data_IF_752579672779
#
_entry.id   IF_752579672779
#
_cell.length_a   1.000
_cell.length_b   1.000
_cell.length_c   1.000
_cell.angle_alpha   90.00
_cell.angle_beta   90.00
_cell.angle_gamma   90.00
#
_symmetry.space_group_name_H-M   'P 1'
#
loop_
_entity.id
_entity.type
_entity.pdbx_description
1 polymer ?
#
# COMPACT_ATOMS: atom_id res chain seq x y z
N UNK A 1 1.76 22.50 -8.98
CA UNK A 1 1.28 20.87 -8.55
C UNK A 1 1.34 19.94 -9.65
N UNK A 2 1.35 19.79 -10.91
CA UNK A 2 1.38 18.44 -11.60
C UNK A 2 3.27 18.35 -11.73
N UNK A 3 3.55 20.08 -11.91
CA UNK A 3 5.49 19.57 -11.92
C UNK A 3 5.47 19.39 -10.79
N UNK A 4 5.23 19.42 -9.46
CA UNK A 4 6.10 19.10 -8.39
C UNK A 4 5.63 17.53 -8.03
N UNK A 5 4.18 17.01 -8.44
CA UNK A 5 4.27 15.45 -8.55
C UNK A 5 5.60 15.18 -9.04
N UNK A 6 5.62 15.13 -10.87
CA UNK A 6 6.35 14.62 -11.18
C UNK A 6 8.13 14.17 -10.31
N UNK A 7 8.56 15.34 -10.20
CA UNK A 7 9.54 15.68 -9.52
C UNK A 7 9.13 14.56 -8.18
N UNK A 8 8.62 14.31 -7.50
CA UNK A 8 8.27 13.33 -6.25
C UNK A 8 8.34 12.35 -6.56
N UNK A 9 7.80 11.97 -7.81
CA UNK A 9 7.93 11.02 -8.39
C UNK A 9 9.29 10.19 -8.70
N UNK A 10 9.92 11.18 -9.32
CA UNK A 10 11.11 10.95 -9.70
C UNK A 10 12.00 11.00 -8.77
N UNK A 11 12.00 11.45 -7.74
CA UNK A 11 12.69 11.04 -6.10
C UNK A 11 12.90 9.59 -5.85
N UNK A 12 11.11 9.76 -5.63
CA UNK A 12 11.01 8.67 -5.18
C UNK A 12 11.48 7.36 -5.75
N UNK A 13 11.89 7.29 -6.96
CA UNK A 13 11.94 6.15 -7.76
C UNK A 13 13.71 6.17 -7.83
N UNK A 14 14.39 7.26 -7.73
CA UNK A 14 15.93 7.26 -7.15
C UNK A 14 16.42 7.23 -6.30
N UNK A 15 15.74 7.23 -5.17
CA UNK A 15 15.87 6.26 -3.61
C UNK A 15 15.75 5.29 -4.10
N UNK A 16 14.65 4.56 -4.82
CA UNK A 16 14.65 3.21 -5.06
C UNK A 16 15.66 2.70 -5.75
N UNK A 17 15.98 2.90 -6.74
CA UNK A 17 17.18 2.32 -7.25
C UNK A 17 18.41 2.12 -6.77
N UNK A 18 18.53 3.56 -6.07
CA UNK A 18 20.07 3.67 -5.05
C UNK A 18 19.76 2.66 -3.96
N UNK A 19 19.12 2.62 -3.35
CA UNK A 19 18.71 1.67 -2.25
C UNK A 19 18.36 0.01 -2.53
N UNK A 20 18.43 -0.11 -3.91
CA UNK A 20 18.58 -1.51 -4.57
C UNK A 20 17.14 -2.00 -4.82
N UNK A 21 16.05 -1.44 -4.16
CA UNK A 21 14.70 -1.81 -3.47
C UNK A 21 13.87 -2.15 -4.58
N UNK A 22 13.50 -3.35 -4.87
CA UNK A 22 12.25 -3.74 -5.89
C UNK A 22 10.95 -3.17 -5.59
N UNK A 23 10.43 -2.42 -6.90
CA UNK A 23 8.89 -1.76 -6.23
C UNK A 23 8.26 -2.10 -7.70
N UNK A 24 6.91 -2.19 -7.72
CA UNK A 24 5.64 -2.03 -8.86
C UNK A 24 5.07 -0.95 -9.06
N UNK A 25 4.52 -0.73 -10.09
CA UNK A 25 3.29 -0.07 -9.28
C UNK A 25 2.35 -0.31 -8.58
N UNK A 26 1.34 0.05 -8.25
CA UNK A 26 -0.10 -0.24 -7.13
C UNK A 26 -1.01 -0.84 -8.03
N UNK A 27 -1.79 -1.87 -7.49
CA UNK A 27 -2.67 -2.69 -8.28
C UNK A 27 -3.93 -1.24 -8.77
N UNK A 28 -3.85 -0.49 -7.85
CA UNK A 28 -4.47 0.69 -7.99
C UNK A 28 -4.21 1.42 -9.08
N UNK A 29 -3.16 1.99 -8.92
CA UNK A 29 -2.18 2.82 -10.04
C UNK A 29 -2.33 2.19 -11.18
N UNK A 30 -2.00 0.76 -11.58
CA UNK A 30 -2.00 -0.23 -12.87
C UNK A 30 -3.31 0.10 -13.30
N UNK A 31 -4.75 -0.26 -12.59
CA UNK A 31 -6.04 0.05 -13.24
C UNK A 31 -6.02 1.38 -13.66
N UNK A 32 -5.92 2.55 -12.87
CA UNK A 32 -6.23 3.64 -13.35
C UNK A 32 -5.59 4.05 -14.96
N UNK A 33 -4.05 3.57 -14.85
CA UNK A 33 -3.34 3.84 -15.72
C UNK A 33 -3.73 2.73 -17.17
N UNK A 34 -4.11 1.70 -17.04
CA UNK A 34 -4.70 0.92 -17.88
C UNK A 34 -6.15 1.26 -18.37
N UNK A 35 -7.02 2.17 -17.49
CA UNK A 35 -8.25 2.43 -17.99
C UNK A 35 -8.09 3.79 -18.86
N UNK A 36 -7.04 4.17 -18.98
CA UNK A 36 -6.51 5.46 -19.78
C UNK A 36 -6.50 7.04 -19.15
N UNK A 37 -6.65 6.36 -17.52
CA UNK A 37 -6.52 7.64 -17.09
C UNK A 37 -5.08 7.87 -16.54
N UNK A 38 -4.47 8.52 -17.20
CA UNK A 38 -2.95 9.50 -17.66
C UNK A 38 -2.71 10.78 -17.06
N UNK A 39 -3.33 10.52 -15.08
CA UNK A 39 -3.10 11.80 -14.51
C UNK A 39 -1.82 11.28 -13.13
N UNK A 40 -0.59 12.04 -12.87
CA UNK A 40 -0.36 11.65 -12.15
C UNK A 40 -0.29 11.32 -10.25
N UNK A 41 -1.76 11.73 -10.16
CA UNK A 41 -2.58 11.62 -8.64
C UNK A 41 -2.65 10.51 -8.59
N UNK A 42 -2.67 9.81 -9.28
CA UNK A 42 -3.27 7.94 -9.04
C UNK A 42 -1.63 7.26 -8.85
N UNK A 43 -0.87 7.67 -9.30
CA UNK A 43 0.03 7.32 -9.16
C UNK A 43 0.91 6.54 -7.80
N UNK A 44 1.19 5.32 -7.41
CA UNK A 44 1.09 4.62 -6.12
C UNK A 44 2.34 3.50 -6.44
N UNK A 45 2.84 3.47 -5.32
CA UNK A 45 3.84 1.74 -5.57
C UNK A 45 3.55 0.47 -4.90
N UNK A 46 4.18 -0.55 -4.83
CA UNK A 46 4.09 -0.92 -3.88
C UNK A 46 5.82 -2.16 -3.58
N UNK A 47 5.79 -2.37 -2.48
CA UNK A 47 7.00 -2.76 -2.36
C UNK A 47 6.72 -3.96 -1.22
N UNK A 48 7.62 -4.82 -0.90
CA UNK A 48 7.60 -5.87 0.41
C UNK A 48 7.60 -4.99 1.76
N UNK A 49 7.22 -6.16 2.61
CA UNK A 49 7.13 -4.58 4.01
C UNK A 49 8.39 -5.14 4.60
N UNK A 50 9.45 -5.81 4.27
CA UNK A 50 10.46 -5.48 4.78
C UNK A 50 11.38 -4.65 3.88
N UNK A 51 11.48 -4.58 2.95
CA UNK A 51 12.33 -3.01 2.21
C UNK A 51 11.77 -1.92 2.75
N UNK A 52 10.53 -1.92 2.78
CA UNK A 52 9.44 -0.48 3.65
C UNK A 52 10.24 -0.35 4.59
N UNK A 53 10.29 -0.87 5.84
CA UNK A 53 11.05 -1.21 7.43
C UNK A 53 12.38 -0.36 6.83
N UNK A 54 13.50 -1.37 5.90
CA UNK A 54 14.44 -0.48 5.60
C UNK A 54 14.41 0.99 5.29
N UNK A 55 14.11 1.27 4.19
CA UNK A 55 13.79 2.48 3.75
C UNK A 55 13.44 3.31 4.81
N UNK A 56 12.35 3.16 5.49
CA UNK A 56 11.83 3.92 6.56
C UNK A 56 13.20 4.57 7.84
N UNK A 57 14.09 2.76 8.26
CA UNK A 57 14.90 3.39 9.30
C UNK A 57 15.65 4.34 8.35
N UNK A 58 16.25 4.16 7.40
CA UNK A 58 17.44 5.13 6.49
C UNK A 58 16.85 6.58 6.27
N UNK A 59 15.77 6.96 5.71
CA UNK A 59 15.53 7.90 5.69
C UNK A 59 13.87 8.01 6.08
N UNK A 60 13.61 8.17 7.28
CA UNK A 60 12.62 7.98 8.21
C UNK A 60 11.96 9.61 8.05
N UNK A 61 12.57 10.53 7.81
CA UNK A 61 11.80 11.98 7.22
C UNK A 61 11.11 12.22 5.86
N UNK A 62 11.53 11.05 4.61
CA UNK A 62 10.60 11.06 3.75
C UNK A 62 9.72 9.69 3.42
N UNK A 63 10.08 8.72 4.14
CA UNK A 63 8.80 7.59 4.40
C UNK A 63 8.47 7.57 5.28
N UNK A 64 7.07 7.71 5.47
CA UNK A 64 6.15 7.51 6.98
C UNK A 64 4.61 7.44 6.73
N UNK A 65 4.33 6.95 8.17
CA UNK A 65 3.46 6.73 8.29
C UNK A 65 2.07 8.13 8.33
N UNK A 66 1.00 7.61 8.02
CA UNK A 66 -0.78 8.30 8.48
C UNK A 66 -0.33 8.38 10.03
N UNK A 67 -0.62 9.15 10.30
CA UNK A 67 0.11 9.83 11.80
C UNK A 67 -1.49 10.62 12.43
N UNK A 68 -2.17 10.07 13.85
CA UNK A 68 -2.92 10.27 14.28
C UNK A 68 -3.69 11.69 14.56
N UNK A 69 -3.41 12.33 13.74
CA UNK A 69 -3.58 13.73 14.04
C UNK A 69 -4.11 13.97 12.61
N UNK A 70 -4.02 13.46 11.07
CA UNK A 70 -4.07 13.87 10.01
C UNK A 70 -6.09 13.72 9.65
N UNK A 71 -6.82 14.92 9.53
CA UNK A 71 -7.85 14.65 8.48
C UNK A 71 -8.41 13.56 7.95
N UNK A 72 -7.08 12.74 7.15
CA UNK A 72 -6.86 11.80 6.03
C UNK A 72 -6.58 10.51 6.25
N UNK A 73 -7.58 9.72 7.37
CA UNK A 73 -6.80 8.64 7.55
C UNK A 73 -6.52 7.54 6.41
N UNK A 74 -5.57 6.92 6.89
CA UNK A 74 -5.20 5.68 5.52
C UNK A 74 -4.46 4.56 6.40
N UNK A 75 -4.59 3.26 5.85
CA UNK A 75 -4.33 2.46 6.34
C UNK A 75 -2.64 2.42 5.54
N UNK A 76 -2.11 3.17 4.93
CA UNK A 76 -0.74 3.10 3.85
C UNK A 76 0.24 4.16 4.99
N UNK A 77 1.40 3.49 4.38
CA UNK A 77 2.80 4.65 4.27
C UNK A 77 2.76 5.29 2.88
N UNK A 78 3.64 6.38 3.03
CA UNK A 78 3.72 7.01 2.39
C UNK A 78 5.33 7.69 1.89
N UNK A 79 5.72 7.99 0.66
CA UNK A 79 6.55 8.71 0.70
C UNK A 79 6.13 10.28 0.43
N UNK A 80 6.59 11.48 1.25
CA UNK A 80 7.04 12.67 0.85
C UNK A 80 8.22 13.52 0.80
N UNK A 81 8.05 14.32 -0.26
CA UNK A 81 8.92 15.14 -1.36
C UNK A 81 8.16 16.45 -1.51
N UNK A 82 8.55 17.60 -1.19
CA UNK A 82 7.95 19.27 -0.70
C UNK A 82 6.44 19.31 -0.91
N UNK A 83 6.12 18.59 0.48
CA UNK A 83 4.45 18.35 0.99
C UNK A 83 3.60 17.20 -0.07
N UNK A 84 4.41 16.81 -1.15
CA UNK A 84 3.82 16.09 -1.84
C UNK A 84 3.52 14.21 -1.56
N UNK A 85 2.62 14.05 -1.46
CA UNK A 85 2.29 12.52 -0.57
C UNK A 85 2.22 11.54 -2.16
N UNK A 86 3.07 10.01 -2.08
CA UNK A 86 3.07 9.11 -2.90
C UNK A 86 2.82 8.18 -1.65
N UNK A 87 1.55 7.24 -1.82
CA UNK A 87 1.23 6.19 -1.16
C UNK A 87 2.31 4.96 -1.59
N UNK A 88 1.95 3.93 -0.58
CA UNK A 88 3.04 3.36 -0.85
C UNK A 88 2.24 1.74 -0.35
N UNK A 89 1.83 0.94 -0.93
CA UNK A 89 1.01 -0.03 -0.35
C UNK A 89 2.24 -1.22 -0.19
N UNK A 90 1.83 -1.89 0.99
CA UNK A 90 2.96 -2.92 1.68
C UNK A 90 2.20 -4.65 1.14
N UNK A 91 3.40 -5.32 0.53
CA UNK A 91 3.71 -6.41 -0.04
C UNK A 91 3.59 -7.18 1.28
N UNK A 92 2.86 -8.54 1.26
CA UNK A 92 2.57 -8.73 3.19
C UNK A 92 2.29 -10.45 2.63
N UNK A 93 3.46 -11.32 2.96
CA UNK A 93 3.14 -13.24 2.58
C UNK A 93 2.21 -13.29 3.91
N UNK A 94 1.39 -14.13 3.67
CA UNK A 94 -0.10 -14.21 4.11
C UNK A 94 -0.64 -16.14 3.57
N UNK A 95 -1.62 -15.79 4.33
CA UNK A 95 -2.58 -17.07 3.91
C UNK A 95 -3.74 -17.22 4.03
N UNK A 96 -5.10 -17.58 3.21
CA UNK A 96 -6.23 -17.48 3.94
C UNK A 96 -6.77 -18.02 5.01
N UNK A 97 -5.92 -19.00 5.04
CA UNK A 97 -6.18 -19.36 6.40
C UNK A 97 -5.85 -18.36 7.82
N UNK A 98 -4.67 -17.61 7.98
CA UNK A 98 -4.47 -16.51 8.53
C UNK A 98 -5.19 -15.38 8.49
N UNK A 99 -5.86 -14.95 7.20
CA UNK A 99 -6.71 -14.06 7.25
C UNK A 99 -8.40 -14.42 7.78
N UNK A 100 -9.00 -15.71 7.23
CA UNK A 100 -10.47 -15.62 7.94
C UNK A 100 -10.15 -16.52 9.32
N UNK A 101 -9.30 -17.01 9.60
CA UNK A 101 -9.43 -17.49 11.11
C UNK A 101 -9.15 -17.10 12.41
N UNK A 102 -7.84 -16.03 12.09
CA UNK A 102 -7.17 -15.58 13.30
C UNK A 102 -7.19 -13.81 13.17
N UNK A 103 -7.79 -13.05 12.42
CA UNK A 103 -8.69 -11.97 12.36
C UNK A 103 -9.60 -11.47 13.38
N UNK A 104 -9.52 -11.18 14.65
CA UNK A 104 -10.31 -11.17 15.84
C UNK A 104 -10.96 -10.01 15.50
N UNK A 105 -12.61 -9.95 15.45
CA UNK A 105 -13.41 -9.05 15.26
C UNK A 105 -13.12 -7.64 15.69
N UNK A 106 -11.97 -7.81 17.55
CA UNK A 106 -11.55 -6.39 17.61
C UNK A 106 -10.67 -6.02 17.03
N UNK A 107 -9.70 -7.07 16.34
CA UNK A 107 -8.70 -6.41 14.99
C UNK A 107 -9.17 -5.98 13.70
N UNK A 108 -9.71 -6.29 13.53
CA UNK A 108 -11.07 -6.43 12.34
C UNK A 108 -11.71 -4.79 12.27
N UNK A 109 -12.83 -4.44 13.37
CA UNK A 109 -12.88 -3.04 13.93
C UNK A 109 -11.85 -1.61 13.96
N UNK A 110 -10.91 -2.51 14.43
CA UNK A 110 -9.73 -1.13 14.55
C UNK A 110 -9.01 -0.99 13.21
N UNK A 111 -9.10 -1.93 12.03
CA UNK A 111 -8.54 -1.91 10.61
C UNK A 111 -9.26 -0.87 9.79
N UNK A 112 -11.25 -1.27 9.95
CA UNK A 112 -11.79 -0.59 10.02
C UNK A 112 -11.58 1.25 10.20
N UNK A 113 -11.79 1.36 11.98
CA UNK A 113 -11.59 2.39 11.99
C UNK A 113 -10.20 3.50 11.82
N UNK A 114 -9.27 2.79 11.58
CA UNK A 114 -8.16 3.77 10.95
C UNK A 114 -7.66 3.70 9.07
N UNK A 115 -8.75 3.01 8.72
CA UNK A 115 -8.90 2.73 7.12
C UNK A 115 -9.38 4.35 6.59
N UNK A 116 -9.11 5.02 5.34
CA UNK A 116 -10.15 6.05 4.59
C UNK A 116 -11.10 5.34 4.07
N UNK A 117 -11.83 4.41 4.97
CA UNK A 117 -13.36 4.09 4.86
C UNK A 117 -14.22 5.59 4.85
N UNK A 118 -15.30 5.80 3.74
CA UNK A 118 -16.12 6.40 4.11
C UNK A 118 -16.98 6.36 5.44
N UNK A 119 -16.71 7.20 6.58
CA UNK A 119 -17.23 6.48 7.73
C UNK A 119 -18.68 7.43 7.98
N UNK A 120 -19.42 7.07 8.58
CA UNK A 120 -20.48 7.95 9.77
C UNK A 120 -19.83 7.87 11.16
N UNK A 121 -20.59 9.12 11.38
CA UNK A 121 -20.40 9.63 12.73
C UNK A 121 -19.81 8.93 13.91
N UNK A 122 -20.78 7.72 14.26
CA UNK A 122 -20.04 6.78 15.04
C UNK A 122 -19.11 5.56 15.11
N UNK A 123 -18.52 5.31 13.92
CA UNK A 123 -17.58 5.05 13.28
C UNK A 123 -16.22 6.16 13.94
N UNK A 124 -16.35 7.44 13.56
CA UNK A 124 -15.37 8.06 14.45
C UNK A 124 -15.35 8.36 15.88
N UNK A 125 -16.44 8.32 16.19
CA UNK A 125 -16.39 7.96 18.06
C UNK A 125 -15.73 7.41 18.97
N UNK A 126 -16.30 5.87 18.20
CA UNK A 126 -15.12 4.94 18.56
C UNK A 126 -14.00 4.88 18.36
N UNK A 127 -13.77 5.06 16.75
CA UNK A 127 -12.27 5.15 16.95
C UNK A 127 -11.31 6.27 17.72
N UNK A 128 -11.60 6.95 18.18
CA UNK A 128 -10.77 7.75 19.22
C UNK A 128 -10.74 6.97 20.26
N UNK A 129 -11.28 6.06 20.79
CA UNK A 129 -11.22 5.19 21.92
C UNK A 129 -10.40 3.84 21.72
N UNK A 130 -9.52 3.74 20.52
CA UNK A 130 -9.32 2.39 20.18
C UNK A 130 -7.94 2.82 19.81
N UNK A 131 -6.67 1.74 19.93
CA UNK A 131 -5.56 2.09 19.90
C UNK A 131 -5.32 1.98 18.17
N UNK A 132 -4.17 2.85 18.10
CA UNK A 132 -3.74 2.88 16.24
C UNK A 132 -3.04 1.56 16.06
N UNK A 133 -3.39 1.64 14.21
CA UNK A 133 -2.53 0.47 13.87
C UNK A 133 -1.51 0.81 13.50
N UNK A 134 -0.43 0.50 13.74
CA UNK A 134 0.79 0.63 12.92
C UNK A 134 1.52 0.20 11.60
N UNK A 135 1.99 0.48 11.22
CA UNK A 135 2.39 -0.77 9.97
C UNK A 135 2.79 -2.11 10.41
N UNK A 136 3.67 -1.72 11.45
CA UNK A 136 4.46 -3.03 12.45
C UNK A 136 2.89 -4.15 12.74
N UNK A 137 1.74 -3.24 13.46
CA UNK A 137 0.92 -4.04 13.58
C UNK A 137 0.34 -4.91 12.29
N UNK A 138 -0.06 -4.07 11.18
CA UNK A 138 -1.16 -4.48 9.96
C UNK A 138 0.27 -5.90 9.71
N UNK A 139 1.99 -5.91 9.45
CA UNK A 139 2.26 -6.95 8.90
C UNK A 139 2.57 -8.28 10.33
N UNK A 140 2.10 -7.88 11.66
CA UNK A 140 2.03 -8.47 12.22
C UNK A 140 0.34 -9.83 12.22
N UNK A 141 -0.33 -8.71 12.16
CA UNK A 141 -1.66 -8.99 11.53
C UNK A 141 -1.86 -10.53 10.44
N UNK A 142 -1.47 -10.13 9.85
CA UNK A 142 -1.15 -10.45 8.25
C UNK A 142 0.13 -11.22 7.57
N UNK A 143 0.98 -11.18 8.44
CA UNK A 143 2.13 -12.03 8.38
C UNK A 143 2.13 -13.55 8.57
N UNK A 144 1.85 -14.35 7.47
CA UNK A 144 2.63 -15.64 7.85
C UNK A 144 4.01 -16.11 7.24
N UNK A 145 4.69 -17.06 8.34
CA UNK A 145 6.04 -17.30 8.16
C UNK A 145 6.09 -18.39 6.83
N UNK A 146 5.18 -19.51 6.55
CA UNK A 146 4.88 -20.16 5.32
C UNK A 146 3.70 -19.17 4.77
N UNK A 147 4.12 -18.58 3.90
CA UNK A 147 3.06 -17.78 3.05
C UNK A 147 2.22 -18.84 1.59
N UNK A 148 1.05 -18.60 1.37
CA UNK A 148 1.21 -19.16 0.04
C UNK A 148 0.21 -18.43 -0.54
N UNK A 149 0.32 -16.85 -0.14
CA UNK A 149 -0.53 -16.17 -0.72
C UNK A 149 0.22 -14.90 -0.35
N UNK A 150 0.04 -13.71 -1.14
CA UNK A 150 0.48 -12.39 -0.91
C UNK A 150 -0.40 -11.27 -0.81
N UNK A 151 -0.26 -10.65 0.34
CA UNK A 151 -1.53 -9.80 0.41
C UNK A 151 -1.07 -8.62 -0.02
N UNK A 152 -1.72 -7.32 -0.36
CA UNK A 152 -1.08 -6.23 -1.23
C UNK A 152 -2.29 -4.73 -0.40
N UNK A 153 -1.42 -4.37 0.70
CA UNK A 153 -2.74 -3.35 1.09
C UNK A 153 -2.85 -2.04 0.79
N UNK A 154 -3.81 -1.57 1.14
CA UNK A 154 -4.25 -0.21 0.69
C UNK A 154 -5.19 0.71 1.86
N UNK A 155 -5.54 1.70 1.74
CA UNK A 155 -5.81 2.93 2.33
C UNK A 155 -6.97 1.87 2.88
N UNK A 156 -7.63 1.22 3.06
CA UNK A 156 -8.52 0.07 3.76
C UNK A 156 -8.38 -0.98 3.57
N UNK A 157 -9.23 -1.38 4.48
CA UNK A 157 -9.05 -3.05 4.45
C UNK A 157 -9.99 -4.11 3.47
N UNK A 158 -11.45 -3.36 3.12
CA UNK A 158 -12.15 -3.54 1.83
C UNK A 158 -11.16 -3.80 0.87
N UNK A 159 -10.26 -2.75 0.01
CA UNK A 159 -9.26 -2.32 -0.87
C UNK A 159 -7.95 -3.47 -0.94
N UNK A 160 -8.04 -4.49 0.19
CA UNK A 160 -6.77 -5.32 -0.19
C UNK A 160 -7.13 -6.13 -1.14
N UNK A 161 -5.90 -6.48 -1.28
CA UNK A 161 -6.04 -7.95 -2.70
C UNK A 161 -4.84 -8.58 -2.12
N UNK A 162 -5.32 -10.07 -2.62
CA UNK A 162 -4.97 -11.12 -2.44
C UNK A 162 -4.61 -11.41 -3.95
N UNK A 163 -3.21 -12.13 -3.77
CA UNK A 163 -2.76 -12.60 -5.25
C UNK A 163 -1.80 -13.95 -4.63
N UNK A 164 -1.81 -14.87 -5.50
CA UNK A 164 -1.55 -16.29 -5.16
C UNK A 164 0.11 -16.53 -5.46
N UNK A 165 0.41 -15.63 -6.77
CA UNK A 165 1.81 -15.34 -7.21
C UNK A 165 2.39 -14.29 -7.46
N UNK A 166 3.12 -13.33 -6.66
CA UNK A 166 3.76 -12.36 -7.11
C UNK A 166 5.34 -12.30 -7.16
N UNK A 167 5.80 -13.09 -8.72
CA UNK A 167 7.20 -12.93 -8.94
C UNK A 167 7.79 -11.36 -9.31
N UNK A 168 8.50 -10.95 -8.93
CA UNK A 168 9.16 -9.67 -9.28
C UNK A 168 10.56 -10.40 -10.59
N UNK A 169 10.30 -11.37 -10.40
CA UNK A 169 11.49 -11.54 -12.07
C UNK A 169 10.43 -11.94 -13.48
N UNK A 170 9.46 -11.76 -12.92
CA UNK A 170 8.36 -11.75 -13.89
C UNK A 170 6.85 -10.90 -13.92
N UNK A 171 8.13 -9.22 -14.29
CA UNK A 171 7.54 -7.92 -14.11
C UNK A 171 7.54 -7.49 -15.69
N UNK A 172 6.06 -7.00 -15.78
CA UNK A 172 5.75 -6.19 -17.17
C UNK A 172 5.99 -4.70 -17.02
N UNK A 173 5.44 -4.00 -18.16
CA UNK A 173 5.98 -2.41 -18.15
C UNK A 173 4.46 -2.26 -18.59
N UNK A 174 4.46 -0.90 -18.07
CA UNK A 174 3.60 -0.33 -18.45
C UNK A 174 3.91 1.52 -18.90
N UNK A 175 3.58 2.30 -19.59
CA UNK A 175 3.98 3.74 -20.28
C UNK A 175 3.18 4.20 -19.00
N UNK A 176 3.73 5.20 -18.52
CA UNK A 176 3.14 6.10 -16.96
C UNK A 176 3.76 7.21 -17.34
N UNK A 177 3.26 8.39 -17.96
CA UNK A 177 3.90 9.75 -17.49
C UNK A 177 5.51 9.57 -18.80
N UNK A 178 5.03 8.97 -19.48
CA UNK A 178 6.33 9.02 -21.13
C UNK A 178 7.15 7.75 -20.54
N UNK A 179 7.53 7.20 -18.95
CA UNK A 179 8.16 6.34 -18.59
C UNK A 179 7.63 4.96 -18.42
N UNK A 180 8.59 4.09 -18.44
CA UNK A 180 8.66 2.48 -18.48
C UNK A 180 8.67 2.18 -16.86
N UNK A 181 7.22 2.10 -16.54
CA UNK A 181 7.06 2.07 -15.18
C UNK A 181 6.78 0.27 -14.69
N UNK A 182 7.47 -0.56 -13.77
CA UNK A 182 7.11 -1.44 -13.73
C UNK A 182 5.94 -2.46 -12.75
N UNK A 183 5.60 -3.39 -13.61
CA UNK A 183 4.26 -3.88 -12.58
C UNK A 183 4.17 -5.52 -12.43
N UNK A 184 3.41 -6.21 -11.53
CA UNK A 184 3.36 -7.53 -11.37
C UNK A 184 2.51 -7.78 -12.45
N UNK A 185 2.69 -8.88 -13.12
CA UNK A 185 1.70 -9.52 -14.68
C UNK A 185 0.39 -10.03 -14.06
N UNK A 186 0.47 -10.33 -12.66
CA UNK A 186 -0.66 -11.00 -12.00
C UNK A 186 -1.78 -10.11 -11.53
N UNK A 187 -1.71 -8.32 -11.85
CA UNK A 187 -2.66 -7.58 -12.01
C UNK A 187 -3.23 -7.70 -13.27
N UNK A 188 -3.06 -8.39 -14.58
CA UNK A 188 -3.70 -8.51 -15.34
C UNK A 188 -4.99 -9.76 -14.60
N UNK A 189 -4.82 -10.53 -13.95
CA UNK A 189 -5.49 -11.89 -13.48
C UNK A 189 -6.62 -11.06 -13.12
N UNK A 190 -7.79 -11.92 -12.24
CA UNK A 190 -9.12 -11.95 -11.65
C UNK A 190 -8.26 -11.98 -10.52
N UNK A 191 -8.63 -10.43 -9.66
CA UNK A 191 -8.44 -10.56 -8.01
C UNK A 191 -9.47 -11.10 -7.47
N UNK A 192 -8.47 -11.75 -6.39
CA UNK A 192 -9.50 -12.46 -5.51
C UNK A 192 -9.73 -11.20 -4.26
N UNK A 193 -10.82 -11.04 -4.91
CA UNK A 193 -11.49 -9.42 -3.78
C UNK A 193 -12.18 -9.82 -2.62
N UNK A 194 -11.34 -9.59 -1.55
CA UNK A 194 -12.04 -9.33 0.12
C UNK A 194 -12.99 -10.76 0.09
N UNK A 195 -12.40 -11.54 1.29
CA UNK A 195 -12.90 -12.31 1.96
C UNK A 195 -13.36 -11.75 3.56
N UNK A 196 -14.25 -10.65 3.49
CA UNK A 196 -14.80 -10.15 4.59
C UNK A 196 -16.57 -10.22 4.72
#
# INVERSE_FOLDING_TARGET
MKIERKNAIYQLITILNEEHIKWSLSPAAYQAYKQGTNTEDFFSICVYWNDFLELFSKKPESFKFTNYKSKNKSLLPYFEYEDIKISIHIIIGTSSEKIIKKIDKKTYQRLLYWGDNTKSLLLRLKARKSLWISQLDLVNIFYYDRPTEWLITSSNIYKFCLFNDLNWNEMSYILVLEEKMPYFAAFNEKQIMGFW
#
